data_IF_168030657297
#
_entry.id   IF_168030657297
#
_cell.length_a   1.000
_cell.length_b   1.000
_cell.length_c   1.000
_cell.angle_alpha   90.00
_cell.angle_beta   90.00
_cell.angle_gamma   90.00
#
_symmetry.space_group_name_H-M   'P 1'
#
loop_
_entity.id
_entity.type
_entity.pdbx_description
1 polymer ?
#
# COMPACT_ATOMS: atom_id res chain seq x y z
N UNK A 1 -26.46 -24.09 6.82
CA UNK A 1 -25.80 -23.71 8.20
C UNK A 1 -25.14 -22.44 7.51
N UNK A 2 -25.46 -20.44 8.08
CA UNK A 2 -24.99 -19.61 7.38
C UNK A 2 -23.64 -18.91 7.61
N UNK A 3 -22.92 -19.33 7.03
CA UNK A 3 -21.84 -18.67 6.82
C UNK A 3 -21.60 -17.00 6.99
N UNK A 4 -20.90 -17.24 8.36
CA UNK A 4 -21.00 -15.27 8.80
C UNK A 4 -19.90 -14.83 8.28
N UNK A 5 -20.07 -14.39 7.25
CA UNK A 5 -19.56 -13.44 5.99
C UNK A 5 -19.13 -12.46 7.30
N UNK A 6 -17.70 -12.06 7.25
CA UNK A 6 -17.17 -10.77 8.15
C UNK A 6 -17.72 -9.49 6.87
N UNK A 7 -18.42 -8.83 7.51
CA UNK A 7 -18.63 -7.52 6.86
C UNK A 7 -17.65 -6.77 7.28
N UNK A 8 -17.00 -5.68 6.38
CA UNK A 8 -15.76 -4.99 5.99
C UNK A 8 -16.05 -4.00 7.03
N UNK A 9 -16.90 -3.06 7.35
CA UNK A 9 -17.26 -2.14 8.09
C UNK A 9 -16.90 -2.40 9.37
N UNK A 10 -17.40 -3.45 9.76
CA UNK A 10 -17.29 -4.84 11.47
C UNK A 10 -15.91 -4.66 11.67
N UNK A 11 -14.90 -4.92 10.14
CA UNK A 11 -13.62 -5.45 10.75
C UNK A 11 -13.10 -3.93 10.92
N UNK A 12 -13.31 -2.74 10.23
CA UNK A 12 -12.60 -1.38 10.06
C UNK A 12 -12.68 -1.16 11.61
N UNK A 13 -13.94 -1.07 12.40
CA UNK A 13 -14.38 -0.35 13.77
C UNK A 13 -13.64 -1.81 14.76
N UNK A 14 -13.60 -2.92 14.66
CA UNK A 14 -12.82 -3.49 15.69
C UNK A 14 -11.55 -3.45 15.12
N UNK A 15 -11.16 -3.07 14.79
CA UNK A 15 -9.58 -2.15 14.02
C UNK A 15 -9.17 -1.22 15.10
N UNK A 16 -9.87 -0.56 15.02
CA UNK A 16 -9.99 0.87 15.99
C UNK A 16 -9.98 0.54 17.62
N UNK A 17 -10.40 -0.08 17.53
CA UNK A 17 -10.79 -0.62 19.26
C UNK A 17 -9.72 -1.50 19.46
N UNK A 18 -9.37 -2.05 18.55
CA UNK A 18 -7.54 -2.83 18.88
C UNK A 18 -6.56 -2.37 19.06
N UNK A 19 -6.69 -0.92 17.94
CA UNK A 19 -5.50 0.29 18.45
C UNK A 19 -5.51 0.82 19.76
N UNK A 20 -6.76 1.07 20.31
CA UNK A 20 -7.47 1.99 21.45
C UNK A 20 -6.36 1.14 22.75
N UNK A 21 -6.71 -0.14 22.62
CA UNK A 21 -6.30 -1.19 23.43
C UNK A 21 -4.95 -1.47 23.41
N UNK A 22 -4.14 -1.42 22.29
CA UNK A 22 -2.51 -1.19 21.58
C UNK A 22 -2.25 -0.11 22.73
N UNK A 23 -2.53 0.77 22.57
CA UNK A 23 -1.97 2.48 23.15
C UNK A 23 -2.45 2.19 24.55
N UNK A 24 -3.60 2.26 24.81
CA UNK A 24 -3.86 2.66 26.20
C UNK A 24 -3.31 1.05 27.36
N UNK A 25 -3.86 -0.15 26.68
CA UNK A 25 -3.42 -1.65 27.76
C UNK A 25 -2.13 -2.13 27.21
N UNK A 26 -2.19 -3.71 28.07
CA UNK A 26 -1.62 -4.05 27.96
C UNK A 26 -1.66 -4.78 26.96
N UNK A 27 -0.03 -5.33 25.98
CA UNK A 27 -0.02 -6.65 25.07
C UNK A 27 -0.61 -7.94 24.94
N UNK A 28 -0.97 -8.22 26.84
CA UNK A 28 -1.93 -9.64 27.06
C UNK A 28 -3.59 -8.94 26.46
N UNK A 29 -4.38 -8.03 26.79
CA UNK A 29 -5.50 -7.78 26.85
C UNK A 29 -5.47 -7.50 25.26
N UNK A 30 -4.61 -7.16 23.99
CA UNK A 30 -4.52 -6.63 23.24
C UNK A 30 -4.87 -8.46 22.37
N UNK A 31 -4.05 -9.55 22.68
CA UNK A 31 -3.98 -10.73 21.92
C UNK A 31 -5.06 -11.16 22.61
N UNK A 32 -6.04 -11.11 23.41
CA UNK A 32 -7.04 -11.52 23.81
C UNK A 32 -8.06 -11.65 22.50
N UNK A 33 -8.42 -9.90 22.68
CA UNK A 33 -9.48 -9.22 21.67
C UNK A 33 -8.85 -9.78 20.55
N UNK A 34 -8.04 -9.41 19.91
CA UNK A 34 -7.51 -9.78 18.15
C UNK A 34 -7.77 -11.48 18.23
N UNK A 35 -7.81 -11.96 18.83
CA UNK A 35 -8.28 -13.24 18.96
C UNK A 35 -9.79 -13.75 18.76
N UNK A 36 -10.43 -12.82 19.60
CA UNK A 36 -12.38 -12.66 19.95
C UNK A 36 -12.58 -12.68 18.66
N UNK A 37 -12.05 -11.07 18.26
CA UNK A 37 -12.27 -10.51 16.89
C UNK A 37 -11.91 -11.57 15.63
N UNK A 38 -10.94 -12.32 15.61
CA UNK A 38 -10.23 -13.23 14.65
C UNK A 38 -9.82 -12.18 13.54
N UNK A 39 -9.10 -11.43 14.47
CA UNK A 39 -7.88 -10.37 13.80
C UNK A 39 -6.97 -10.67 14.05
N UNK A 40 -6.22 -11.62 13.59
CA UNK A 40 -4.79 -12.30 14.14
C UNK A 40 -3.55 -12.52 12.57
N UNK A 41 -3.66 -11.70 11.61
CA UNK A 41 -2.90 -11.27 10.91
C UNK A 41 -1.45 -11.28 11.19
N UNK A 42 -0.78 -11.97 10.59
CA UNK A 42 0.97 -11.96 10.81
C UNK A 42 1.63 -10.47 10.26
N UNK A 43 1.01 -9.41 9.47
CA UNK A 43 0.98 -8.37 9.36
C UNK A 43 0.86 -7.35 10.52
N UNK A 44 -0.09 -7.90 11.64
CA UNK A 44 -0.47 -6.98 12.41
C UNK A 44 0.79 -7.60 13.77
N UNK A 45 1.00 -8.37 13.70
CA UNK A 45 2.42 -8.37 13.97
C UNK A 45 3.32 -8.19 14.41
N UNK A 46 3.83 -7.86 13.04
CA UNK A 46 5.25 -7.57 12.74
C UNK A 46 5.07 -5.76 13.59
N UNK A 47 3.83 -5.86 13.00
CA UNK A 47 3.16 -3.63 13.38
C UNK A 47 3.23 -3.35 14.90
N UNK A 48 3.46 -4.60 15.72
CA UNK A 48 3.38 -4.40 17.01
C UNK A 48 5.22 -4.30 17.56
N UNK A 49 6.32 -4.27 16.99
CA UNK A 49 7.15 -4.59 17.11
C UNK A 49 8.10 -3.08 16.71
N UNK A 50 7.12 -2.35 16.24
CA UNK A 50 7.98 -0.88 15.58
C UNK A 50 6.12 -0.15 15.42
N UNK A 51 6.58 1.02 16.34
CA UNK A 51 4.82 1.94 16.51
C UNK A 51 4.85 2.36 15.05
N UNK A 52 4.09 1.65 14.50
CA UNK A 52 3.57 1.94 13.05
C UNK A 52 2.26 0.38 12.49
N UNK A 53 2.00 0.66 13.29
CA UNK A 53 0.57 0.08 13.33
C UNK A 53 -0.52 0.90 13.76
N UNK A 54 -0.85 2.42 12.97
CA UNK A 54 -1.60 2.49 11.52
C UNK A 54 -2.44 3.49 11.74
N UNK A 55 -1.50 5.09 11.22
CA UNK A 55 -2.12 6.14 11.22
C UNK A 55 -2.80 6.25 9.91
N UNK A 56 -2.87 4.87 8.89
CA UNK A 56 -3.51 4.90 7.66
C UNK A 56 -5.05 4.78 7.75
N UNK A 57 -5.68 4.29 9.01
CA UNK A 57 -6.94 4.19 9.45
C UNK A 57 -7.99 5.28 9.99
N UNK A 58 -6.51 6.53 10.45
CA UNK A 58 -7.36 7.71 11.11
C UNK A 58 -7.04 8.95 9.81
N UNK A 59 -6.11 8.76 8.91
CA UNK A 59 -5.47 9.53 8.08
C UNK A 59 -6.81 9.50 6.66
N UNK A 60 -7.49 10.41 6.59
CA UNK A 60 -8.70 10.65 5.45
C UNK A 60 -7.79 9.84 4.47
N UNK A 61 -8.38 9.13 3.91
CA UNK A 61 -7.88 8.71 2.39
C UNK A 61 -7.09 9.23 1.37
N UNK A 62 -7.11 10.64 1.62
CA UNK A 62 -6.13 11.09 0.58
C UNK A 62 -5.27 11.90 0.92
N UNK A 63 -4.77 11.75 2.47
CA UNK A 63 -3.23 12.29 2.85
C UNK A 63 -2.59 10.92 2.97
N UNK A 64 -3.00 9.56 3.08
CA UNK A 64 -2.26 8.65 3.00
C UNK A 64 -1.78 8.40 1.00
N UNK A 65 -3.07 8.67 0.30
CA UNK A 65 -2.63 8.42 -1.20
C UNK A 65 -1.69 9.59 -1.92
N UNK A 66 -1.47 10.84 -0.75
CA UNK A 66 -0.72 11.74 -0.92
C UNK A 66 1.05 11.31 -0.59
N UNK A 67 0.72 10.43 0.44
CA UNK A 67 1.98 9.99 1.13
C UNK A 67 2.33 8.39 -0.27
N UNK A 68 1.40 7.85 -0.15
CA UNK A 68 1.72 6.69 -0.89
C UNK A 68 2.50 6.84 -2.42
N UNK A 69 1.63 8.13 -3.20
CA UNK A 69 1.84 8.76 -4.34
C UNK A 69 3.55 9.37 -4.35
N UNK A 70 3.94 10.23 -3.52
CA UNK A 70 5.20 10.34 -2.87
C UNK A 70 5.95 8.95 -2.92
N UNK A 71 6.24 8.47 -2.34
CA UNK A 71 6.83 7.18 -2.18
C UNK A 71 6.54 6.36 -3.52
N UNK A 72 5.87 5.97 -3.90
CA UNK A 72 6.05 5.09 -5.56
C UNK A 72 6.37 5.96 -6.56
N UNK A 73 6.29 7.79 -6.56
CA UNK A 73 7.10 8.22 -8.07
C UNK A 73 9.17 8.13 -7.38
N UNK A 74 9.25 8.26 -6.33
CA UNK A 74 10.87 8.00 -5.94
C UNK A 74 11.34 6.37 -6.53
N UNK A 75 10.15 5.11 -5.98
CA UNK A 75 10.60 3.83 -6.31
C UNK A 75 10.57 3.67 -7.19
N UNK A 76 9.61 4.28 -8.40
CA UNK A 76 9.42 3.80 -9.67
C UNK A 76 10.73 4.86 -10.41
N UNK A 77 11.42 5.83 -9.95
CA UNK A 77 12.52 6.59 -10.33
C UNK A 77 13.32 5.40 -10.28
N UNK A 78 14.17 4.98 -8.84
CA UNK A 78 15.00 4.42 -8.71
C UNK A 78 14.95 3.10 -9.46
N UNK A 79 14.02 2.57 -9.82
CA UNK A 79 13.81 1.07 -10.21
C UNK A 79 14.16 1.10 -12.13
N UNK A 80 14.02 2.61 -12.09
CA UNK A 80 13.79 3.13 -13.75
C UNK A 80 15.17 3.14 -14.07
N UNK A 81 15.81 4.16 -12.91
CA UNK A 81 17.44 4.18 -13.00
C UNK A 81 18.21 2.85 -13.11
N UNK A 82 17.87 1.95 -12.52
CA UNK A 82 18.92 1.07 -11.66
C UNK A 82 18.38 -0.16 -13.18
N UNK A 83 17.65 -0.52 -13.85
CA UNK A 83 17.14 -1.36 -14.73
C UNK A 83 18.41 -0.97 -15.89
N UNK A 84 19.68 -1.94 -16.63
CA UNK A 84 19.49 -1.98 -17.59
C UNK A 84 19.08 -2.13 -18.99
N UNK A 85 19.81 -0.95 -19.69
CA UNK A 85 19.08 -1.02 -21.04
C UNK A 85 18.80 -2.50 -22.07
N UNK A 86 19.21 -3.58 -21.67
CA UNK A 86 18.96 -4.88 -22.60
C UNK A 86 17.40 -5.35 -21.48
N UNK A 87 17.18 -4.86 -20.39
CA UNK A 87 15.89 -5.38 -19.86
C UNK A 87 14.94 -3.86 -20.08
N UNK A 88 14.92 -3.24 -20.74
CA UNK A 88 13.88 -2.18 -21.41
C UNK A 88 13.08 -2.50 -21.91
N UNK A 89 13.38 -3.65 -23.66
CA UNK A 89 12.57 -4.26 -23.60
C UNK A 89 11.47 -5.09 -23.16
N UNK A 90 11.77 -5.85 -22.30
CA UNK A 90 11.09 -6.64 -21.38
C UNK A 90 10.11 -5.59 -20.75
N UNK A 91 10.54 -4.59 -20.18
CA UNK A 91 9.37 -3.79 -19.46
C UNK A 91 8.50 -2.93 -19.95
N UNK A 92 9.01 -2.58 -21.52
CA UNK A 92 7.78 -2.39 -22.87
C UNK A 92 6.90 -3.00 -22.74
N UNK A 93 7.36 -4.36 -23.29
CA UNK A 93 6.48 -5.42 -23.56
C UNK A 93 5.41 -5.75 -22.10
N UNK A 94 5.91 -5.80 -20.69
CA UNK A 94 4.87 -5.93 -20.14
C UNK A 94 4.08 -4.74 -19.60
N UNK A 95 4.34 -3.24 -19.90
CA UNK A 95 3.29 -2.56 -19.89
C UNK A 95 2.19 -2.22 -21.05
N UNK A 96 2.77 -3.04 -22.29
CA UNK A 96 1.91 -3.10 -22.80
C UNK A 96 0.76 -4.81 -23.34
N UNK A 97 1.03 -5.47 -22.49
CA UNK A 97 0.28 -6.53 -22.08
C UNK A 97 -0.31 -6.49 -20.95
N UNK A 98 -0.40 -5.14 -20.19
CA UNK A 98 -0.90 -4.72 -19.20
C UNK A 98 -2.50 -4.23 -19.54
N UNK A 99 -3.04 -5.51 -19.42
CA UNK A 99 -4.80 -5.21 -19.64
C UNK A 99 -5.07 -4.24 -18.28
N UNK A 100 -5.55 -2.82 -19.11
CA UNK A 100 -6.27 -1.60 -17.59
C UNK A 100 -7.68 -2.04 -17.92
N UNK A 101 -8.94 -2.81 -18.62
CA UNK A 101 -9.93 -2.58 -18.09
C UNK A 101 -10.53 -2.84 -17.55
N UNK A 102 -9.81 -4.21 -16.44
CA UNK A 102 -9.88 -4.34 -15.87
C UNK A 102 -10.44 -3.58 -14.00
N UNK A 103 -9.39 -2.42 -14.20
CA UNK A 103 -9.16 -1.63 -13.10
C UNK A 103 -9.69 0.17 -13.64
N UNK A 104 -10.77 0.06 -15.02
CA UNK A 104 -10.96 1.39 -15.11
C UNK A 104 -10.02 2.21 -15.86
N UNK A 105 -8.59 1.76 -15.87
CA UNK A 105 -7.59 2.88 -16.04
C UNK A 105 -6.98 3.20 -17.54
N UNK A 106 -6.76 4.43 -17.55
CA UNK A 106 -6.20 4.83 -18.95
C UNK A 106 -4.93 3.58 -19.27
N UNK A 107 -4.69 3.37 -20.67
CA UNK A 107 -3.88 2.60 -21.57
C UNK A 107 -2.38 3.04 -21.06
N UNK A 108 -1.60 2.60 -20.41
CA UNK A 108 -0.13 3.03 -20.53
C UNK A 108 0.66 2.42 -21.57
N UNK A 109 1.23 3.32 -22.70
CA UNK A 109 2.11 3.32 -23.73
C UNK A 109 3.77 2.70 -22.77
N UNK A 110 4.14 1.75 -22.88
CA UNK A 110 5.58 1.52 -22.26
C UNK A 110 6.55 2.23 -23.03
N UNK A 111 6.55 2.84 -23.74
CA UNK A 111 7.32 3.53 -24.71
C UNK A 111 7.53 5.06 -24.62
N UNK A 112 6.30 5.34 -23.70
CA UNK A 112 6.06 7.18 -23.30
C UNK A 112 6.65 6.43 -22.03
N UNK A 113 6.46 5.73 -21.54
CA UNK A 113 6.24 6.07 -19.64
C UNK A 113 8.64 5.97 -19.73
N UNK A 114 8.83 5.07 -20.30
CA UNK A 114 10.44 4.98 -20.58
C UNK A 114 10.89 6.06 -21.10
N UNK A 115 10.39 6.94 -21.96
CA UNK A 115 10.84 8.01 -22.51
C UNK A 115 10.31 8.98 -21.47
N UNK A 116 9.79 8.87 -19.97
CA UNK A 116 9.17 10.63 -19.56
C UNK A 116 8.96 9.82 -17.88
N UNK A 117 9.50 8.73 -17.47
CA UNK A 117 9.56 8.45 -15.83
C UNK A 117 10.39 9.36 -15.37
N UNK A 118 10.84 10.17 -15.44
CA UNK A 118 12.18 11.19 -14.84
C UNK A 118 11.01 12.29 -14.14
N UNK A 119 10.09 12.57 -15.16
CA UNK A 119 8.64 13.89 -15.00
C UNK A 119 8.11 13.42 -13.70
N UNK A 120 8.07 12.24 -13.21
CA UNK A 120 7.59 11.72 -12.08
C UNK A 120 7.93 12.10 -10.71
N UNK A 121 9.17 12.54 -10.96
CA UNK A 121 9.65 13.41 -9.82
C UNK A 121 10.07 15.08 -10.20
N UNK A 122 9.65 16.26 -9.86
CA UNK A 122 9.27 16.98 -9.93
C UNK A 122 10.77 17.68 -10.37
N UNK A 123 11.14 18.93 -11.08
CA UNK A 123 12.32 19.77 -11.02
C UNK A 123 12.59 20.28 -9.56
N UNK A 124 12.07 20.28 -8.88
CA UNK A 124 12.82 20.42 -7.83
C UNK A 124 14.04 19.64 -6.78
N UNK A 125 14.04 18.55 -7.47
CA UNK A 125 14.94 16.78 -7.43
C UNK A 125 16.38 17.21 -8.79
N UNK A 126 16.58 18.29 -8.63
CA UNK A 126 18.13 18.73 -9.49
C UNK A 126 19.28 18.05 -8.00
N UNK A 127 19.40 16.94 -8.17
CA UNK A 127 20.79 16.73 -7.39
C UNK A 127 21.90 17.65 -8.26
#
# INVERSE_FOLDING_TARGET
TQRNFRKWYDTIERTHELWDIALKDTKTAYKNVSKDYGIQDNINDVFKEGIIFNPFLRLKVEVLHAFMLGAIKYMIRDFMCSLKPKNLSQLIASCESFNPDALDLAHISGKYFVKHFKSLVGKHFKM
#
